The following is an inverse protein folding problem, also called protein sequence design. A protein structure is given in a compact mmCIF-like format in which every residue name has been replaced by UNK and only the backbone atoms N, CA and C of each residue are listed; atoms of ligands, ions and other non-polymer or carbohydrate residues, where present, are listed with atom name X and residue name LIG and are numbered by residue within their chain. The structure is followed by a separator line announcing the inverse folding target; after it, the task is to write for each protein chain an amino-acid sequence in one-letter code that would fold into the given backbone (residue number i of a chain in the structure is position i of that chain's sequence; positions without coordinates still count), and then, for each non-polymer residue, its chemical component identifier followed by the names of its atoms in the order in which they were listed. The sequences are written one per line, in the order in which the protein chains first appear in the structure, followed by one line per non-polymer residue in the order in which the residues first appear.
data_IF_577779741298
#
_entry.id   IF_577779741298
#
_cell.length_a   1.000
_cell.length_b   1.000
_cell.length_c   1.000
_cell.angle_alpha   90.00
_cell.angle_beta   90.00
_cell.angle_gamma   90.00
#
_symmetry.space_group_name_H-M   'P 1'
#
loop_
_entity.id
_entity.type
_entity.pdbx_description
1 polymer ?
2 polymer ?
3 non-polymer ?
4 non-polymer ?
5 non-polymer ?
6 water ?
#
loop_
_entity_poly.entity_id
_entity_poly.type
_entity_poly.pdbx_seq_one_letter_code
_entity_poly.pdbx_strand_id
2 'polydeoxyribonucleotide' '(DT)(DT)(DT)(DT)(DT)(DT)(DT)(DT)(DC)(DT)(DT)(DT)(DT)(DT)(DT)' ?
#
# COMPACT_ATOMS: atom_id res chain seq x y z
N UNK A 14 -8.56 -9.15 -11.23
CA UNK A 14 -9.65 -10.12 -11.12
C UNK A 14 -9.18 -11.47 -10.52
N UNK A 15 -7.92 -11.58 -10.12
CA UNK A 15 -7.49 -12.59 -9.15
C UNK A 15 -7.78 -12.03 -7.76
N UNK A 16 -8.67 -12.70 -7.02
CA UNK A 16 -9.19 -12.16 -5.76
C UNK A 16 -8.50 -12.81 -4.58
N UNK A 17 -8.36 -12.04 -3.51
CA UNK A 17 -7.69 -12.47 -2.29
C UNK A 17 -8.63 -13.27 -1.40
N UNK A 18 -8.06 -14.20 -0.67
CA UNK A 18 -8.87 -15.06 0.18
C UNK A 18 -9.37 -14.32 1.41
N UNK A 19 -10.66 -14.47 1.78
CA UNK A 19 -11.17 -13.74 2.95
C UNK A 19 -10.33 -13.84 4.21
N UNK A 20 -9.90 -15.03 4.60
CA UNK A 20 -9.10 -15.18 5.81
C UNK A 20 -7.70 -14.54 5.66
N UNK A 21 -7.14 -14.59 4.46
CA UNK A 21 -5.88 -13.91 4.22
C UNK A 21 -6.03 -12.41 4.45
N UNK A 22 -7.14 -11.83 3.95
CA UNK A 22 -7.37 -10.40 4.14
C UNK A 22 -7.51 -10.06 5.62
N UNK A 23 -8.43 -10.74 6.32
CA UNK A 23 -8.74 -10.34 7.68
C UNK A 23 -7.58 -10.60 8.61
N UNK A 24 -6.76 -11.62 8.34
CA UNK A 24 -5.63 -11.87 9.23
C UNK A 24 -4.39 -11.05 8.89
N UNK A 25 -4.35 -10.37 7.73
CA UNK A 25 -3.23 -9.51 7.36
C UNK A 25 -3.52 -8.02 7.43
N UNK A 26 -4.77 -7.60 7.26
CA UNK A 26 -5.11 -6.18 7.28
C UNK A 26 -5.73 -5.75 8.59
N UNK A 27 -5.74 -6.62 9.60
CA UNK A 27 -6.19 -6.25 10.92
C UNK A 27 -5.21 -5.27 11.52
N UNK A 28 -5.68 -4.06 11.83
CA UNK A 28 -4.77 -3.00 12.22
C UNK A 28 -4.38 -3.08 13.69
N UNK A 29 -4.67 -4.18 14.34
CA UNK A 29 -4.19 -4.47 15.67
C UNK A 29 -3.37 -5.74 15.74
N UNK A 30 -3.18 -6.44 14.64
CA UNK A 30 -2.48 -7.72 14.64
C UNK A 30 -1.39 -7.64 13.60
N UNK A 31 -0.14 -7.69 14.05
CA UNK A 31 0.98 -7.76 13.12
C UNK A 31 1.22 -9.16 12.62
N UNK A 32 1.79 -9.25 11.42
CA UNK A 32 2.16 -10.49 10.76
C UNK A 32 3.58 -10.36 10.22
N UNK A 33 4.21 -11.52 9.97
CA UNK A 33 5.55 -11.59 9.36
C UNK A 33 5.47 -11.65 7.84
N UNK A 34 4.51 -10.93 7.27
CA UNK A 34 4.35 -10.80 5.84
C UNK A 34 3.78 -9.42 5.55
N UNK A 35 3.79 -9.04 4.28
CA UNK A 35 3.16 -7.80 3.85
C UNK A 35 2.33 -8.06 2.61
N UNK A 36 1.10 -7.58 2.63
CA UNK A 36 0.19 -7.62 1.49
C UNK A 36 -0.04 -6.21 0.96
N UNK A 37 -0.23 -6.11 -0.36
CA UNK A 37 -0.37 -4.82 -1.02
C UNK A 37 -1.44 -4.93 -2.08
N UNK A 38 -2.58 -4.25 -1.89
CA UNK A 38 -3.58 -4.10 -2.94
C UNK A 38 -3.38 -2.77 -3.64
N UNK A 39 -3.53 -2.77 -4.96
CA UNK A 39 -3.29 -1.57 -5.76
C UNK A 39 -4.35 -1.38 -6.83
N UNK A 40 -4.52 -0.10 -7.19
CA UNK A 40 -5.50 0.40 -8.13
C UNK A 40 -4.85 1.57 -8.84
N UNK A 41 -5.24 1.79 -10.08
CA UNK A 41 -4.71 2.86 -10.92
C UNK A 41 -5.89 3.62 -11.50
N UNK A 42 -5.86 4.95 -11.38
CA UNK A 42 -6.84 5.77 -12.06
C UNK A 42 -6.11 6.82 -12.88
N UNK A 43 -6.75 7.24 -13.97
CA UNK A 43 -6.19 8.22 -14.91
C UNK A 43 -6.97 9.51 -14.76
N UNK A 44 -6.24 10.60 -14.62
CA UNK A 44 -6.83 11.93 -14.49
C UNK A 44 -6.91 12.54 -15.88
N UNK A 45 -8.13 12.91 -16.31
CA UNK A 45 -8.35 13.32 -17.70
C UNK A 45 -9.34 14.48 -17.76
N UNK A 46 -8.90 15.61 -18.28
CA UNK A 46 -9.76 16.78 -18.44
C UNK A 46 -10.53 17.08 -17.15
N UNK A 47 -9.86 16.90 -16.02
CA UNK A 47 -10.45 17.23 -14.74
C UNK A 47 -10.79 16.03 -13.88
N UNK A 48 -11.71 15.19 -14.35
CA UNK A 48 -12.15 14.06 -13.57
C UNK A 48 -11.18 12.89 -13.71
N UNK A 49 -11.46 11.86 -12.93
CA UNK A 49 -10.65 10.67 -12.82
C UNK A 49 -11.42 9.47 -13.35
N UNK A 50 -10.74 8.62 -14.13
CA UNK A 50 -11.35 7.46 -14.75
C UNK A 50 -10.70 6.21 -14.13
N UNK A 51 -11.53 5.33 -13.59
CA UNK A 51 -11.02 4.11 -12.99
C UNK A 51 -10.57 3.17 -14.08
N UNK A 52 -9.40 2.56 -13.87
CA UNK A 52 -8.84 1.64 -14.83
C UNK A 52 -8.91 0.24 -14.22
N UNK A 53 -10.13 -0.30 -14.20
CA UNK A 53 -10.43 -1.50 -13.43
C UNK A 53 -9.58 -2.69 -13.85
N UNK A 54 -8.92 -2.65 -15.02
CA UNK A 54 -8.06 -3.74 -15.46
C UNK A 54 -6.70 -3.72 -14.80
N UNK A 55 -6.31 -2.60 -14.18
CA UNK A 55 -5.00 -2.41 -13.55
C UNK A 55 -5.03 -2.66 -12.06
N UNK A 56 -6.07 -3.29 -11.58
CA UNK A 56 -6.28 -3.56 -10.18
C UNK A 56 -5.68 -4.92 -9.83
N UNK A 57 -5.21 -5.08 -8.60
CA UNK A 57 -4.57 -6.33 -8.22
C UNK A 57 -4.10 -6.30 -6.79
N UNK A 58 -3.49 -7.41 -6.38
CA UNK A 58 -2.81 -7.49 -5.08
C UNK A 58 -1.61 -8.40 -5.19
N UNK A 59 -0.69 -8.23 -4.24
CA UNK A 59 0.50 -9.04 -4.16
C UNK A 59 0.92 -9.06 -2.71
N UNK A 60 1.91 -9.90 -2.37
CA UNK A 60 2.58 -9.90 -1.08
C UNK A 60 4.10 -9.90 -1.32
N UNK A 61 4.87 -9.74 -0.24
CA UNK A 61 6.32 -9.71 -0.36
C UNK A 61 6.85 -11.09 -0.76
N UNK A 62 8.04 -11.11 -1.38
CA UNK A 62 8.78 -12.35 -1.55
C UNK A 62 9.54 -12.59 -0.25
N UNK A 63 9.19 -13.69 0.41
CA UNK A 63 9.67 -14.00 1.76
C UNK A 63 11.17 -14.25 1.78
N UNK A 64 11.83 -13.80 2.85
CA UNK A 64 13.22 -14.18 3.05
C UNK A 64 13.32 -15.69 3.19
N UNK A 65 14.37 -16.26 2.60
CA UNK A 65 14.65 -17.68 2.78
C UNK A 65 16.11 -17.95 2.46
N UNK A 66 17.00 -17.62 3.41
CA UNK A 66 18.43 -17.75 3.16
C UNK A 66 18.76 -19.15 2.64
N UNK A 67 18.31 -20.17 3.34
CA UNK A 67 18.47 -21.57 2.94
C UNK A 67 18.31 -21.74 1.44
N UNK A 68 17.09 -21.56 0.92
CA UNK A 68 16.85 -21.74 -0.50
C UNK A 68 17.44 -20.61 -1.33
N UNK A 69 18.36 -19.83 -0.76
CA UNK A 69 19.01 -18.78 -1.52
C UNK A 69 18.07 -17.79 -2.14
N UNK A 70 16.89 -17.59 -1.55
CA UNK A 70 15.97 -16.51 -1.93
C UNK A 70 16.17 -15.35 -0.95
N UNK A 71 16.61 -14.21 -1.47
CA UNK A 71 16.98 -13.07 -0.62
C UNK A 71 15.76 -12.32 -0.06
N UNK A 72 14.62 -12.31 -0.76
CA UNK A 72 13.47 -11.61 -0.22
C UNK A 72 13.32 -10.18 -0.68
N UNK A 73 12.08 -9.78 -1.00
CA UNK A 73 11.82 -8.51 -1.67
C UNK A 73 10.54 -7.92 -1.11
N UNK A 74 10.63 -6.72 -0.52
CA UNK A 74 9.49 -6.14 0.14
C UNK A 74 8.40 -5.82 -0.86
N UNK A 75 7.16 -5.82 -0.36
CA UNK A 75 6.01 -5.73 -1.26
C UNK A 75 6.08 -4.52 -2.16
N UNK A 76 6.53 -3.38 -1.62
CA UNK A 76 6.55 -2.13 -2.40
C UNK A 76 7.36 -2.27 -3.66
N UNK A 77 8.53 -2.92 -3.55
CA UNK A 77 9.39 -3.11 -4.71
C UNK A 77 8.82 -4.10 -5.68
N UNK A 78 8.05 -5.07 -5.18
CA UNK A 78 7.37 -5.95 -6.12
C UNK A 78 6.29 -5.23 -6.89
N UNK A 79 5.66 -4.19 -6.30
CA UNK A 79 4.79 -3.35 -7.12
C UNK A 79 5.61 -2.62 -8.18
N UNK A 80 6.69 -1.97 -7.78
CA UNK A 80 7.52 -1.32 -8.79
C UNK A 80 7.89 -2.32 -9.87
N UNK A 81 8.27 -3.55 -9.47
CA UNK A 81 8.59 -4.58 -10.46
C UNK A 81 7.53 -4.67 -11.56
N UNK A 82 6.27 -4.54 -11.21
CA UNK A 82 5.26 -4.86 -12.20
C UNK A 82 4.79 -3.66 -13.02
N UNK A 83 5.30 -2.45 -12.78
CA UNK A 83 4.73 -1.27 -13.46
C UNK A 83 4.83 -1.38 -14.99
N UNK A 84 5.95 -1.79 -15.58
CA UNK A 84 6.00 -1.86 -17.05
C UNK A 84 4.82 -2.59 -17.64
N UNK A 85 4.39 -3.68 -16.99
CA UNK A 85 3.28 -4.45 -17.53
C UNK A 85 1.98 -3.69 -17.50
N UNK A 86 1.88 -2.60 -16.72
CA UNK A 86 0.67 -1.79 -16.73
C UNK A 86 0.55 -0.98 -18.00
N UNK A 87 1.66 -0.74 -18.71
CA UNK A 87 1.60 -0.08 -20.01
C UNK A 87 0.99 1.32 -19.90
N UNK A 88 1.47 2.07 -18.91
CA UNK A 88 0.97 3.42 -18.73
C UNK A 88 1.52 4.35 -19.81
N UNK A 89 0.69 5.28 -20.23
CA UNK A 89 1.12 6.33 -21.18
C UNK A 89 1.92 7.40 -20.46
N UNK A 90 3.21 7.59 -20.76
CA UNK A 90 4.02 8.53 -19.99
C UNK A 90 3.71 9.99 -20.23
N UNK A 91 2.86 10.31 -21.20
CA UNK A 91 2.42 11.70 -21.38
C UNK A 91 1.20 12.04 -20.53
N UNK A 92 0.51 11.04 -20.00
CA UNK A 92 -0.69 11.21 -19.19
C UNK A 92 -0.26 11.31 -17.74
N UNK A 93 -1.23 11.46 -16.85
CA UNK A 93 -0.93 11.46 -15.43
C UNK A 93 -1.94 10.60 -14.68
N UNK A 94 -1.41 9.73 -13.83
CA UNK A 94 -2.15 8.66 -13.19
C UNK A 94 -1.98 8.80 -11.69
N UNK A 95 -3.00 8.37 -10.95
CA UNK A 95 -2.87 8.17 -9.52
C UNK A 95 -2.92 6.69 -9.21
N UNK A 96 -1.85 6.20 -8.62
CA UNK A 96 -1.76 4.82 -8.16
C UNK A 96 -2.01 4.83 -6.66
N UNK A 97 -2.91 3.97 -6.22
CA UNK A 97 -3.26 3.86 -4.82
C UNK A 97 -2.82 2.49 -4.34
N UNK A 98 -2.12 2.47 -3.20
CA UNK A 98 -1.72 1.28 -2.47
C UNK A 98 -2.53 1.18 -1.19
N UNK A 99 -2.99 -0.02 -0.86
CA UNK A 99 -3.50 -0.38 0.45
C UNK A 99 -2.55 -1.46 0.93
N UNK A 100 -1.65 -1.10 1.84
CA UNK A 100 -0.52 -1.92 2.23
C UNK A 100 -0.64 -2.23 3.71
N UNK A 101 -0.41 -3.48 4.10
CA UNK A 101 -0.70 -3.87 5.48
C UNK A 101 0.37 -3.39 6.46
N UNK A 102 1.57 -3.09 5.96
CA UNK A 102 2.64 -2.41 6.71
C UNK A 102 3.13 -1.19 5.95
N UNK A 103 3.40 -0.11 6.69
CA UNK A 103 3.94 1.07 6.03
C UNK A 103 5.34 0.79 5.51
N UNK A 104 5.77 1.51 4.48
CA UNK A 104 7.05 1.18 3.84
C UNK A 104 8.24 1.46 4.74
N UNK A 105 9.30 0.68 4.54
CA UNK A 105 10.51 0.77 5.32
C UNK A 105 11.50 1.73 4.68
N UNK A 106 12.46 2.16 5.50
CA UNK A 106 13.62 2.95 5.08
C UNK A 106 14.92 2.15 5.03
N UNK A 107 15.24 1.45 6.13
CA UNK A 107 16.56 0.87 6.31
C UNK A 107 16.89 -0.20 5.29
N UNK A 108 15.91 -0.86 4.68
CA UNK A 108 16.23 -1.80 3.62
C UNK A 108 16.23 -1.17 2.24
N UNK A 109 16.03 0.13 2.13
CA UNK A 109 16.14 0.87 0.89
C UNK A 109 14.85 1.16 0.15
N UNK A 110 13.70 0.68 0.65
CA UNK A 110 12.48 0.71 -0.16
C UNK A 110 11.94 2.12 -0.33
N UNK A 111 11.87 2.90 0.75
CA UNK A 111 11.39 4.26 0.63
C UNK A 111 12.20 5.00 -0.44
N UNK A 112 13.53 4.93 -0.35
CA UNK A 112 14.37 5.62 -1.30
C UNK A 112 14.18 5.13 -2.71
N UNK A 113 13.98 3.83 -2.86
CA UNK A 113 13.70 3.28 -4.19
C UNK A 113 12.36 3.79 -4.72
N UNK A 114 11.36 3.93 -3.85
CA UNK A 114 10.08 4.42 -4.33
C UNK A 114 10.19 5.89 -4.71
N UNK A 115 10.97 6.65 -3.94
CA UNK A 115 11.20 8.04 -4.31
C UNK A 115 11.88 8.14 -5.67
N UNK A 116 12.91 7.34 -5.90
CA UNK A 116 13.62 7.38 -7.20
C UNK A 116 12.67 7.00 -8.34
N UNK A 117 11.79 6.03 -8.10
CA UNK A 117 10.81 5.66 -9.11
C UNK A 117 9.88 6.83 -9.44
N UNK A 118 9.42 7.55 -8.41
CA UNK A 118 8.52 8.68 -8.63
C UNK A 118 9.22 9.84 -9.35
N UNK A 119 10.48 10.12 -9.00
CA UNK A 119 11.26 11.16 -9.69
C UNK A 119 11.42 10.87 -11.19
N UNK A 120 11.59 9.59 -11.54
CA UNK A 120 11.79 9.18 -12.92
C UNK A 120 10.46 9.02 -13.64
N UNK A 121 9.46 8.50 -12.94
CA UNK A 121 8.17 8.19 -13.54
C UNK A 121 7.15 9.23 -13.10
N UNK A 122 7.29 10.43 -13.66
CA UNK A 122 6.54 11.57 -13.17
C UNK A 122 5.09 11.53 -13.59
N UNK A 123 4.74 10.57 -14.44
CA UNK A 123 3.35 10.32 -14.82
C UNK A 123 2.59 9.55 -13.75
N UNK A 124 3.28 9.07 -12.70
CA UNK A 124 2.66 8.40 -11.59
C UNK A 124 2.68 9.32 -10.38
N UNK A 125 1.53 9.55 -9.80
CA UNK A 125 1.40 10.07 -8.44
C UNK A 125 0.97 8.91 -7.53
N UNK A 126 1.47 8.89 -6.30
CA UNK A 126 1.29 7.75 -5.43
C UNK A 126 0.51 8.12 -4.18
N UNK A 127 -0.49 7.29 -3.86
CA UNK A 127 -1.28 7.42 -2.65
C UNK A 127 -1.16 6.12 -1.88
N UNK A 128 -0.70 6.20 -0.63
CA UNK A 128 -0.46 5.04 0.22
C UNK A 128 -1.39 5.11 1.42
N UNK A 129 -2.22 4.09 1.61
CA UNK A 129 -2.95 3.85 2.86
C UNK A 129 -2.33 2.65 3.56
N UNK A 130 -1.81 2.85 4.76
CA UNK A 130 -1.19 1.76 5.53
C UNK A 130 -2.12 1.29 6.65
N UNK A 131 -2.23 -0.03 6.79
CA UNK A 131 -3.01 -0.61 7.88
C UNK A 131 -2.32 -0.42 9.22
N UNK A 132 -1.00 -0.57 9.24
CA UNK A 132 -0.22 -0.52 10.46
C UNK A 132 1.10 0.20 10.18
N UNK A 133 1.69 0.76 11.22
CA UNK A 133 2.98 1.42 11.08
C UNK A 133 4.06 0.41 11.40
N UNK A 134 4.97 0.22 10.44
CA UNK A 134 6.08 -0.72 10.56
C UNK A 134 7.23 -0.09 11.35
N UNK A 135 6.97 0.18 12.64
CA UNK A 135 8.01 0.78 13.48
C UNK A 135 9.04 -0.24 13.96
N UNK A 136 8.98 -1.47 13.45
CA UNK A 136 10.11 -2.39 13.58
C UNK A 136 11.37 -1.82 12.95
N UNK A 137 11.22 -1.08 11.84
CA UNK A 137 12.32 -0.29 11.26
C UNK A 137 12.60 0.88 12.19
N UNK A 138 13.76 0.93 12.84
CA UNK A 138 14.07 2.11 13.67
C UNK A 138 13.90 3.42 12.95
N UNK A 139 14.11 3.43 11.63
CA UNK A 139 14.04 4.64 10.84
C UNK A 139 12.73 4.75 10.04
N UNK A 140 11.65 4.16 10.57
CA UNK A 140 10.35 4.20 9.88
C UNK A 140 9.84 5.63 9.73
N UNK A 141 10.20 6.52 10.66
CA UNK A 141 9.72 7.90 10.54
C UNK A 141 10.31 8.52 9.30
N UNK A 142 11.57 8.18 8.99
CA UNK A 142 12.24 8.81 7.85
C UNK A 142 11.68 8.31 6.52
N UNK A 143 11.22 7.04 6.47
CA UNK A 143 10.54 6.59 5.26
C UNK A 143 9.28 7.39 5.00
N UNK A 144 8.50 7.66 6.05
CA UNK A 144 7.20 8.28 5.87
C UNK A 144 7.37 9.72 5.42
N UNK A 145 8.28 10.45 6.08
CA UNK A 145 8.59 11.85 5.72
C UNK A 145 9.15 11.95 4.31
N UNK A 146 10.02 11.01 3.92
CA UNK A 146 10.62 11.03 2.59
C UNK A 146 9.57 10.79 1.52
N UNK A 147 8.70 9.82 1.74
CA UNK A 147 7.64 9.59 0.78
C UNK A 147 6.77 10.84 0.65
N UNK A 148 6.44 11.46 1.77
CA UNK A 148 5.68 12.71 1.72
C UNK A 148 6.46 13.76 0.95
N UNK A 149 7.76 13.88 1.24
CA UNK A 149 8.61 14.86 0.58
C UNK A 149 8.77 14.57 -0.91
N UNK A 150 8.65 13.32 -1.32
CA UNK A 150 8.69 13.06 -2.76
C UNK A 150 7.34 13.28 -3.47
N UNK A 151 6.28 13.70 -2.76
CA UNK A 151 5.00 14.00 -3.38
C UNK A 151 3.93 12.95 -3.19
N UNK A 152 4.22 11.87 -2.49
CA UNK A 152 3.18 10.89 -2.25
C UNK A 152 2.27 11.31 -1.10
N UNK A 153 1.01 10.90 -1.18
CA UNK A 153 0.09 10.96 -0.05
C UNK A 153 0.33 9.73 0.82
N UNK A 154 0.63 9.94 2.08
CA UNK A 154 0.90 8.86 3.01
C UNK A 154 -0.17 8.93 4.07
N UNK A 155 -1.03 7.89 4.15
CA UNK A 155 -2.20 7.90 5.04
C UNK A 155 -2.36 6.58 5.77
N UNK A 156 -3.19 6.61 6.80
CA UNK A 156 -3.56 5.41 7.55
C UNK A 156 -4.91 4.94 7.06
N UNK A 157 -5.05 3.63 6.84
CA UNK A 157 -6.34 3.08 6.44
C UNK A 157 -7.39 3.29 7.53
N UNK A 158 -8.58 3.74 7.14
CA UNK A 158 -9.72 3.75 8.04
C UNK A 158 -10.79 2.76 7.56
N UNK A 159 -11.88 2.66 8.32
CA UNK A 159 -12.99 1.80 7.95
C UNK A 159 -13.28 1.85 6.44
N UNK A 160 -13.35 3.06 5.87
CA UNK A 160 -13.75 3.19 4.45
C UNK A 160 -12.78 2.46 3.53
N UNK A 161 -11.50 2.46 3.86
CA UNK A 161 -10.52 1.77 3.01
C UNK A 161 -10.50 0.29 3.24
N UNK A 162 -10.74 -0.16 4.48
CA UNK A 162 -10.86 -1.59 4.75
C UNK A 162 -12.07 -2.15 4.03
N UNK A 163 -13.21 -1.48 4.13
CA UNK A 163 -14.40 -1.92 3.39
C UNK A 163 -14.16 -1.88 1.89
N UNK A 164 -13.52 -0.81 1.39
CA UNK A 164 -13.27 -0.72 -0.04
C UNK A 164 -12.38 -1.87 -0.50
N UNK A 165 -11.34 -2.21 0.27
CA UNK A 165 -10.49 -3.34 -0.11
C UNK A 165 -11.25 -4.65 -0.05
N UNK A 166 -12.02 -4.86 1.01
CA UNK A 166 -12.90 -6.02 1.08
C UNK A 166 -13.75 -6.13 -0.18
N UNK A 167 -14.48 -5.05 -0.51
CA UNK A 167 -15.42 -5.10 -1.61
C UNK A 167 -14.73 -5.36 -2.93
N UNK A 168 -13.52 -4.81 -3.11
CA UNK A 168 -12.86 -4.70 -4.41
C UNK A 168 -11.88 -5.83 -4.67
N UNK A 169 -11.19 -6.31 -3.65
CA UNK A 169 -10.07 -7.21 -3.82
C UNK A 169 -10.28 -8.60 -3.26
N UNK A 170 -11.25 -8.78 -2.38
CA UNK A 170 -11.39 -10.03 -1.63
C UNK A 170 -12.49 -10.86 -2.29
N UNK A 171 -12.32 -12.18 -2.25
CA UNK A 171 -13.30 -13.11 -2.82
C UNK A 171 -14.38 -13.33 -1.76
N UNK A 172 -15.27 -12.33 -1.62
CA UNK A 172 -16.21 -12.33 -0.50
C UNK A 172 -17.45 -13.19 -0.75
N UNK A 173 -17.80 -13.44 -2.00
CA UNK A 173 -18.89 -14.31 -2.41
C UNK A 173 -20.26 -13.76 -2.04
N UNK A 174 -20.35 -12.46 -1.80
CA UNK A 174 -21.59 -11.79 -1.46
C UNK A 174 -21.62 -11.29 -0.06
N UNK A 175 -20.60 -11.62 0.76
CA UNK A 175 -20.61 -11.23 2.18
C UNK A 175 -20.19 -9.76 2.36
N UNK A 176 -20.98 -8.93 3.03
CA UNK A 176 -20.52 -7.58 3.34
C UNK A 176 -19.37 -7.58 4.31
N UNK A 177 -18.57 -6.51 4.22
CA UNK A 177 -17.45 -6.36 5.13
C UNK A 177 -17.92 -6.31 6.60
N UNK A 178 -17.29 -7.11 7.47
CA UNK A 178 -17.58 -7.05 8.89
C UNK A 178 -16.34 -6.50 9.60
N UNK A 179 -16.36 -5.26 10.08
CA UNK A 179 -15.19 -4.74 10.79
C UNK A 179 -14.91 -5.52 12.06
N UNK A 180 -13.63 -5.76 12.31
CA UNK A 180 -13.17 -6.43 13.52
C UNK A 180 -13.25 -5.50 14.73
N UNK A 181 -13.09 -6.07 15.93
CA UNK A 181 -13.07 -5.28 17.14
C UNK A 181 -11.86 -4.36 17.12
N UNK A 182 -12.07 -3.10 17.48
CA UNK A 182 -10.99 -2.14 17.60
C UNK A 182 -10.48 -1.53 16.31
N UNK A 183 -11.22 -1.69 15.21
CA UNK A 183 -10.78 -1.14 13.93
C UNK A 183 -10.62 0.38 14.00
N UNK A 184 -11.67 1.08 14.46
CA UNK A 184 -11.65 2.54 14.55
C UNK A 184 -10.64 3.03 15.57
N UNK A 185 -10.56 2.39 16.73
CA UNK A 185 -9.65 2.88 17.75
C UNK A 185 -8.22 2.83 17.23
N UNK A 186 -7.85 1.71 16.61
CA UNK A 186 -6.49 1.55 16.10
C UNK A 186 -6.25 2.49 14.93
N UNK A 187 -7.19 2.62 14.01
CA UNK A 187 -7.00 3.56 12.92
C UNK A 187 -6.77 4.97 13.44
N UNK A 188 -7.52 5.39 14.48
CA UNK A 188 -7.37 6.74 15.00
C UNK A 188 -6.04 6.93 15.69
N UNK A 189 -5.64 5.95 16.51
CA UNK A 189 -4.36 6.03 17.17
C UNK A 189 -3.25 6.15 16.15
N UNK A 190 -3.26 5.27 15.15
CA UNK A 190 -2.24 5.30 14.10
C UNK A 190 -2.29 6.60 13.32
N UNK A 191 -3.49 7.15 13.10
CA UNK A 191 -3.60 8.40 12.34
C UNK A 191 -3.00 9.53 13.16
N UNK A 192 -3.17 9.46 14.47
CA UNK A 192 -2.50 10.40 15.35
C UNK A 192 -0.99 10.31 15.29
N UNK A 193 -0.43 9.09 15.29
CA UNK A 193 1.04 8.98 15.27
C UNK A 193 1.61 9.49 13.95
N UNK A 194 0.93 9.17 12.85
CA UNK A 194 1.42 9.56 11.53
C UNK A 194 1.37 11.06 11.36
N UNK A 195 0.29 11.70 11.80
CA UNK A 195 0.17 13.15 11.69
C UNK A 195 1.30 13.84 12.43
N UNK A 196 1.58 13.40 13.66
CA UNK A 196 2.72 13.94 14.38
C UNK A 196 4.01 13.75 13.58
N UNK A 197 4.21 12.58 12.99
CA UNK A 197 5.40 12.34 12.20
C UNK A 197 5.48 13.29 11.02
N UNK A 198 4.35 13.54 10.37
CA UNK A 198 4.36 14.35 9.15
C UNK A 198 4.34 15.85 9.45
N UNK A 199 3.96 16.23 10.67
CA UNK A 199 4.06 17.62 11.09
C UNK A 199 5.50 18.08 11.03
N UNK A 200 6.43 17.24 11.49
CA UNK A 200 7.87 17.49 11.43
C UNK A 200 8.39 17.24 10.00
X LIG C 1 11.17 -2.25 2.63
X LIG D 1 -11.36 5.36 -0.62
X LIG E 1 8.93 -1.57 2.40
#
# INVERSE_FOLDING_TARGET
GPGHMEASPASGPRHLMDPHIFTSNFNNGIGRHKTYLCYEVERLDNGTSVKMDQHRGFLHNQAKNLLCGFYGRHAALRFLDLVPSLQLDPAQIYRVTWFISWSPCFSWGCAGEVRAFLQENTHVRLRIFAARIYDYDPLYKEALQMLRDAGAQVSIMTYDEFKHCWDTFVDHQGAPFQPWDGLDEHSQALSGRLRAILQNQGN
ZN ZN
CA CA
CL CL
#
